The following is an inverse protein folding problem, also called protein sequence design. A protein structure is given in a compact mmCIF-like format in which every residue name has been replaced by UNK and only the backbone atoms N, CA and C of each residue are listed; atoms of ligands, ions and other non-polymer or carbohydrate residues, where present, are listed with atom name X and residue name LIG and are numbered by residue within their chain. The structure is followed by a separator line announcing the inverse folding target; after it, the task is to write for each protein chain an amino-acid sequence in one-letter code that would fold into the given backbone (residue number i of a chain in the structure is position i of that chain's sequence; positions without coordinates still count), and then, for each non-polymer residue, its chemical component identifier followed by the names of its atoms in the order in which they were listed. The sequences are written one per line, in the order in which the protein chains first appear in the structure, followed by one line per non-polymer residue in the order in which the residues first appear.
data_IF_902853518416
#
_entry.id   IF_902853518416
#
_cell.length_a   1.000
_cell.length_b   1.000
_cell.length_c   1.000
_cell.angle_alpha   90.00
_cell.angle_beta   90.00
_cell.angle_gamma   90.00
#
_symmetry.space_group_name_H-M   'P 1'
#
loop_
_entity.id
_entity.type
_entity.pdbx_description
1 polymer ?
#
# COMPACT_ATOMS: atom_id res chain seq x y z
N UNK A 1 8.89 -13.06 -0.22
CA UNK A 1 7.43 -12.87 0.65
C UNK A 1 7.36 -11.45 0.60
N UNK A 2 6.05 -10.81 -0.04
CA UNK A 2 5.66 -9.51 0.03
C UNK A 2 5.87 -8.91 1.32
N UNK A 3 5.57 -7.63 1.12
CA UNK A 3 5.42 -6.77 2.44
C UNK A 3 4.37 -7.12 3.15
N UNK A 4 3.07 -7.43 2.42
CA UNK A 4 2.38 -8.21 3.27
C UNK A 4 2.38 -9.42 4.44
N UNK A 5 3.66 -9.81 3.60
CA UNK A 5 4.24 -10.98 4.73
C UNK A 5 4.82 -10.14 5.84
N UNK A 6 5.50 -9.48 5.45
CA UNK A 6 6.23 -8.65 6.58
C UNK A 6 5.33 -7.96 7.43
N UNK A 7 4.53 -7.49 6.79
CA UNK A 7 3.18 -6.68 7.34
C UNK A 7 2.37 -7.81 8.66
N UNK A 8 2.44 -9.05 7.69
CA UNK A 8 1.69 -9.80 8.34
C UNK A 8 2.40 -10.46 9.31
N UNK A 9 3.50 -10.64 9.21
CA UNK A 9 4.75 -11.51 10.13
C UNK A 9 4.67 -10.12 11.24
N UNK A 10 4.50 -8.81 11.12
CA UNK A 10 4.32 -8.23 12.25
C UNK A 10 3.08 -8.23 12.98
N UNK A 11 1.83 -8.11 12.21
CA UNK A 11 0.70 -8.60 12.56
C UNK A 11 0.85 -9.81 13.34
N UNK A 12 1.27 -10.70 12.97
CA UNK A 12 1.49 -11.64 13.47
C UNK A 12 2.31 -11.84 14.90
N UNK A 13 2.89 -11.18 14.44
CA UNK A 13 3.37 -10.91 15.76
C UNK A 13 2.20 -10.82 16.60
N UNK A 14 1.66 -10.36 16.28
CA UNK A 14 0.81 -10.10 16.84
C UNK A 14 0.41 -10.83 16.79
N UNK A 15 0.49 -11.51 16.80
CA UNK A 15 0.34 -11.13 16.85
C UNK A 15 -0.42 -11.86 17.09
N UNK A 16 -0.46 -12.10 17.17
CA UNK A 16 -0.91 -12.63 17.51
C UNK A 16 -1.28 -12.52 17.82
N UNK A 17 -1.13 -11.87 18.34
CA UNK A 17 -1.81 -11.94 18.39
C UNK A 17 -3.21 -11.76 18.21
N UNK A 18 -2.83 -12.01 18.13
CA UNK A 18 -3.60 -11.87 17.68
C UNK A 18 -4.31 -12.02 17.59
N UNK A 19 -4.84 -12.76 17.85
CA UNK A 19 -5.56 -12.24 17.78
C UNK A 19 -5.63 -11.91 18.57
N UNK A 20 -5.89 -12.04 18.59
CA UNK A 20 -5.57 -11.43 19.12
C UNK A 20 -5.86 -10.54 18.84
N UNK A 21 -5.43 -11.46 18.13
CA UNK A 21 -6.02 -10.76 17.69
C UNK A 21 -6.08 -10.09 18.40
N UNK A 22 -6.50 -10.42 18.63
CA UNK A 22 -6.51 -9.47 19.05
C UNK A 22 -5.94 -9.29 19.46
N UNK A 23 -5.54 -9.67 19.80
CA UNK A 23 -4.91 -9.34 19.62
C UNK A 23 -3.51 -8.81 19.55
N UNK A 24 -4.26 -9.19 18.80
CA UNK A 24 -3.31 -9.23 17.98
C UNK A 24 -3.38 -7.48 17.58
N UNK A 25 -4.15 -7.49 18.42
CA UNK A 25 -3.85 -6.90 18.69
C UNK A 25 -2.71 -6.29 19.55
N UNK A 26 -2.52 -7.13 20.07
CA UNK A 26 -0.80 -7.40 20.73
C UNK A 26 -0.16 -7.29 19.57
N UNK A 27 -0.55 -7.80 18.26
CA UNK A 27 0.46 -7.85 17.79
C UNK A 27 0.42 -6.28 17.58
N UNK A 28 -0.40 -6.01 17.33
CA UNK A 28 -0.27 -4.81 16.96
C UNK A 28 0.83 -3.97 18.03
N UNK A 29 0.53 -4.79 18.95
CA UNK A 29 1.45 -4.20 19.92
C UNK A 29 2.83 -4.24 19.91
N UNK A 30 3.14 -5.04 19.06
CA UNK A 30 4.11 -5.42 18.50
C UNK A 30 5.22 -4.73 17.41
N UNK A 31 4.17 -4.65 16.72
CA UNK A 31 4.32 -3.65 15.48
C UNK A 31 4.27 -2.15 16.10
N UNK A 32 3.54 -1.65 16.53
CA UNK A 32 3.56 -0.25 17.21
C UNK A 32 4.13 0.13 18.07
N UNK A 33 5.20 -0.31 18.36
CA UNK A 33 6.64 -0.02 19.15
C UNK A 33 6.17 0.55 20.27
N UNK A 34 7.10 1.65 20.60
CA UNK A 34 6.82 2.56 21.88
C UNK A 34 4.94 2.82 22.43
N UNK A 35 4.46 3.24 21.03
CA UNK A 35 2.87 3.59 21.23
C UNK A 35 1.96 2.41 21.47
N UNK A 36 2.39 1.32 20.50
CA UNK A 36 1.70 -0.19 20.29
C UNK A 36 2.16 -0.79 21.59
N UNK A 37 3.39 -0.76 22.33
CA UNK A 37 3.94 -1.15 23.67
C UNK A 37 2.69 -0.92 25.04
N UNK A 38 2.66 1.04 24.96
CA UNK A 38 1.84 1.32 25.87
C UNK A 38 0.34 0.72 25.54
N UNK A 39 -0.35 0.90 24.07
CA UNK A 39 -1.80 0.07 24.02
C UNK A 39 -2.15 -0.63 24.60
N UNK A 40 -0.98 -1.87 23.86
CA UNK A 40 -0.81 -3.53 24.35
C UNK A 40 -0.87 -3.41 26.07
N UNK A 41 -0.24 -2.73 26.68
CA UNK A 41 -0.06 -2.58 27.92
C UNK A 41 -1.11 -3.08 28.92
N UNK A 42 -2.21 -1.67 28.61
CA UNK A 42 -2.95 -1.26 29.20
C UNK A 42 -4.06 -2.62 28.49
N UNK A 43 -4.41 -2.85 27.42
CA UNK A 43 -5.24 -3.73 27.06
C UNK A 43 -4.74 -5.14 28.15
N UNK A 44 -3.50 -5.74 28.07
CA UNK A 44 -3.07 -6.74 28.58
C UNK A 44 -3.54 -6.56 30.18
N UNK A 45 -3.81 -5.19 30.55
CA UNK A 45 -4.20 -5.11 32.02
C UNK A 45 -5.62 -5.46 32.40
N UNK A 46 -6.40 -5.09 31.49
CA UNK A 46 -8.32 -5.38 31.37
C UNK A 46 -8.03 -6.89 31.31
N UNK A 47 -7.15 -7.81 30.37
CA UNK A 47 -7.62 -9.13 30.15
C UNK A 47 -6.82 -9.56 31.20
N UNK A 48 -6.09 -9.42 31.72
CA UNK A 48 -5.22 -10.58 32.93
C UNK A 48 -6.48 -10.57 34.44
N UNK A 49 -6.68 -12.10 34.30
CA UNK A 49 -7.37 -12.93 35.23
C UNK A 49 -7.34 -11.93 36.76
N UNK A 50 -6.11 -11.91 37.21
CA UNK A 50 -5.78 -10.78 38.41
C UNK A 50 -5.87 -9.92 38.74
N UNK A 51 -5.81 -8.78 37.19
CA UNK A 51 -6.57 -7.73 37.35
C UNK A 51 -8.04 -7.23 36.81
N UNK A 52 -8.55 -8.53 36.87
CA UNK A 52 -10.40 -8.50 36.54
C UNK A 52 -10.57 -8.68 37.82
N UNK A 53 -10.01 -9.70 38.65
CA UNK A 53 -10.13 -10.04 40.18
C UNK A 53 -10.43 -9.02 40.96
N UNK A 54 -9.14 -8.21 40.59
CA UNK A 54 -8.68 -6.99 41.72
C UNK A 54 -10.16 -5.97 40.90
N UNK A 55 -9.94 -6.17 40.09
CA UNK A 55 -11.27 -4.78 39.95
C UNK A 55 -12.33 -5.05 40.16
N UNK A 56 -12.81 -6.87 40.40
CA UNK A 56 -14.32 -7.07 40.67
C UNK A 56 -14.36 -6.92 41.94
N UNK A 57 -13.31 -7.01 42.56
CA UNK A 57 -13.37 -7.22 44.40
C UNK A 57 -13.37 -5.78 44.86
N UNK A 58 -12.75 -4.57 44.00
CA UNK A 58 -12.24 -3.33 44.13
C UNK A 58 -13.48 -2.70 44.43
N UNK A 59 -14.28 -3.19 43.25
CA UNK A 59 -15.50 -2.68 43.00
C UNK A 59 -16.30 -2.07 44.13
N UNK A 60 -16.36 -2.63 45.28
CA UNK A 60 -17.41 -2.90 45.93
C UNK A 60 -17.07 -1.99 47.35
N UNK A 61 -15.80 -1.68 47.26
CA UNK A 61 -15.40 -0.51 48.06
C UNK A 61 -15.12 1.18 46.80
N UNK A 62 -15.03 1.28 45.94
CA UNK A 62 -15.66 2.00 45.55
C UNK A 62 -16.88 3.02 44.28
N UNK A 63 -17.41 1.74 44.73
CA UNK A 63 -19.12 2.06 44.68
C UNK A 63 -19.43 3.34 45.71
N UNK A 64 -20.05 3.84 45.05
CA UNK A 64 -21.32 4.69 46.01
C UNK A 64 -22.62 4.09 45.89
N UNK A 65 -23.49 4.06 46.50
CA UNK A 65 -24.67 3.68 46.48
C UNK A 65 -25.99 4.69 46.30
N UNK A 66 -25.50 4.95 44.71
CA UNK A 66 -26.05 6.24 44.32
C UNK A 66 -27.66 5.79 43.50
N UNK A 67 -28.46 7.32 43.11
CA UNK A 67 -29.36 7.00 42.35
C UNK A 67 -28.82 7.12 40.87
N UNK A 68 -29.63 6.07 40.06
CA UNK A 68 -28.88 6.22 38.80
C UNK A 68 -29.10 7.21 37.55
N UNK A 69 -29.72 8.08 38.20
CA UNK A 69 -30.19 9.27 37.37
C UNK A 69 -29.02 10.36 37.48
N UNK A 70 -28.25 10.40 38.38
CA UNK A 70 -26.79 10.92 38.32
C UNK A 70 -26.00 10.43 37.57
N UNK A 71 -25.44 9.82 36.71
CA UNK A 71 -24.59 9.42 35.68
C UNK A 71 -24.88 10.52 34.67
N UNK A 72 -23.41 10.25 34.09
CA UNK A 72 -23.01 11.21 32.58
C UNK A 72 -23.81 10.27 31.85
N UNK A 73 -25.06 9.86 30.80
CA UNK A 73 -25.61 9.48 29.76
C UNK A 73 -25.14 10.03 28.78
N UNK A 74 -24.37 9.11 27.99
CA UNK A 74 -23.36 9.51 26.73
C UNK A 74 -24.51 9.99 25.75
N UNK A 75 -23.84 10.87 25.25
CA UNK A 75 -24.71 11.46 23.72
C UNK A 75 -25.00 10.92 22.75
N UNK A 76 -25.70 10.33 22.14
CA UNK A 76 -25.58 9.63 20.73
C UNK A 76 -25.63 10.85 19.50
N UNK A 77 -24.79 10.48 19.47
CA UNK A 77 -24.18 11.43 17.52
C UNK A 77 -25.88 11.64 17.25
N UNK A 78 -25.97 12.32 16.37
CA UNK A 78 -27.28 13.88 16.09
C UNK A 78 -27.34 12.88 14.82
N UNK A 79 -26.50 12.00 14.18
CA UNK A 79 -26.41 12.07 12.72
C UNK A 79 -26.38 10.18 12.49
N UNK A 80 -27.11 9.17 11.94
CA UNK A 80 -26.73 8.01 11.76
C UNK A 80 -26.30 8.18 10.82
N UNK A 81 -24.92 7.10 10.76
CA UNK A 81 -23.82 6.69 9.56
C UNK A 81 -22.65 8.01 9.53
N UNK A 82 -22.35 8.40 10.88
CA UNK A 82 -21.34 9.94 11.06
C UNK A 82 -20.15 8.58 10.73
N UNK A 83 -19.28 8.94 9.76
CA UNK A 83 -18.38 8.71 9.74
C UNK A 83 -17.12 8.90 10.94
N UNK A 84 -17.19 10.23 11.84
CA UNK A 84 -16.19 10.56 12.68
C UNK A 84 -16.69 9.52 13.66
N UNK A 85 -17.47 8.79 14.20
CA UNK A 85 -17.48 7.52 14.95
C UNK A 85 -16.38 6.58 14.26
N UNK A 86 -15.65 6.88 13.12
CA UNK A 86 -14.40 5.91 13.21
C UNK A 86 -13.18 6.01 14.18
N UNK A 87 -13.60 7.16 15.06
CA UNK A 87 -12.52 7.43 15.74
C UNK A 87 -12.39 6.83 16.71
N UNK A 88 -13.52 6.18 17.07
CA UNK A 88 -13.97 5.43 18.42
C UNK A 88 -13.19 4.10 18.29
N UNK A 89 -12.77 3.50 17.04
CA UNK A 89 -12.84 2.11 16.24
C UNK A 89 -11.40 2.27 16.83
N UNK A 90 -10.60 1.11 16.97
CA UNK A 90 -9.29 0.63 16.74
C UNK A 90 -8.59 0.50 15.28
N UNK A 91 -7.68 0.90 15.36
CA UNK A 91 -7.16 0.77 14.16
C UNK A 91 -7.15 0.01 13.09
N UNK A 92 -7.22 -1.26 13.51
CA UNK A 92 -7.25 -2.19 12.30
C UNK A 92 -8.71 -2.89 11.96
N UNK A 93 -10.03 -2.04 12.82
CA UNK A 93 -11.15 -2.37 12.48
C UNK A 93 -11.45 -1.31 11.03
N UNK A 94 -11.06 0.06 11.90
CA UNK A 94 -10.70 0.82 10.77
C UNK A 94 -10.43 0.76 9.40
N UNK A 95 -8.95 -0.05 9.54
CA UNK A 95 -8.17 -0.43 8.16
C UNK A 95 -8.96 -1.49 7.33
N UNK A 96 -9.78 -2.53 8.39
CA UNK A 96 -10.14 -3.20 7.47
C UNK A 96 -11.81 -3.02 6.73
N UNK A 97 -12.25 -2.49 7.19
CA UNK A 97 -13.61 -2.00 6.88
C UNK A 97 -13.63 -0.66 5.37
N UNK A 98 -12.65 0.30 5.66
CA UNK A 98 -11.67 1.16 5.09
C UNK A 98 -11.29 0.12 3.74
N UNK A 99 -10.56 -0.86 3.85
CA UNK A 99 -10.11 -1.52 2.41
C UNK A 99 -11.24 -2.23 1.57
N UNK A 100 -12.36 -2.79 2.79
CA UNK A 100 -13.68 -3.44 2.07
C UNK A 100 -14.54 -2.35 1.26
N UNK A 101 -14.60 -1.31 1.74
CA UNK A 101 -15.23 -0.30 1.25
C UNK A 101 -14.46 0.49 -0.33
N UNK A 102 -12.72 -0.07 0.22
CA UNK A 102 -12.12 0.58 -1.15
C UNK A 102 -12.43 -0.67 -2.37
N UNK A 103 -12.24 -2.19 -1.42
CA UNK A 103 -12.27 -2.79 -2.84
C UNK A 103 -13.92 -2.99 -3.57
N UNK A 104 -15.01 -2.15 -3.02
CA UNK A 104 -16.53 -2.08 -3.59
C UNK A 104 -15.83 -1.92 -5.16
N UNK A 105 -16.95 -2.63 -5.78
CA UNK A 105 -16.64 -2.61 -7.34
C UNK A 105 -15.83 -3.10 -8.36
N UNK A 106 -14.86 -3.35 -7.33
CA UNK A 106 -13.54 -4.15 -7.99
C UNK A 106 -13.34 -5.78 -8.70
N UNK A 107 -13.52 -5.79 -10.15
CA UNK A 107 -13.44 -6.90 -10.68
C UNK A 107 -12.17 -7.19 -11.16
N UNK A 108 -12.10 -8.53 -11.77
CA UNK A 108 -11.19 -9.04 -12.69
C UNK A 108 -11.26 -9.97 -13.22
N UNK A 109 -10.96 -9.47 -14.77
CA UNK A 109 -11.13 -10.63 -16.03
C UNK A 109 -9.79 -10.60 -16.78
N UNK A 110 -9.95 -12.32 -17.59
CA UNK A 110 -9.01 -12.35 -18.19
C UNK A 110 -9.15 -11.29 -20.30
N UNK A 111 -8.63 -11.29 -20.59
CA UNK A 111 -8.53 -10.93 -22.13
C UNK A 111 -7.66 -10.90 -22.81
N UNK A 112 -7.60 -12.29 -23.61
CA UNK A 112 -6.40 -12.84 -24.86
C UNK A 112 -5.33 -13.25 -23.62
N UNK A 113 -4.28 -12.71 -24.47
CA UNK A 113 -2.91 -13.00 -23.74
C UNK A 113 -2.70 -11.70 -22.02
N UNK A 114 -4.08 -10.89 -21.68
CA UNK A 114 -3.83 -9.96 -20.34
C UNK A 114 -4.38 -10.13 -19.82
N UNK A 115 -4.76 -9.63 -18.58
CA UNK A 115 -5.53 -9.49 -17.09
C UNK A 115 -5.46 -8.43 -17.09
N UNK A 116 -6.81 -8.16 -16.29
CA UNK A 116 -7.65 -6.79 -16.24
C UNK A 116 -8.19 -6.81 -15.58
N UNK A 117 -8.02 -5.45 -14.22
CA UNK A 117 -8.39 -5.13 -12.98
C UNK A 117 -9.78 -4.20 -13.90
N UNK A 118 -10.89 -4.25 -13.11
CA UNK A 118 -11.69 -2.94 -13.19
C UNK A 118 -13.02 -2.61 -12.05
N UNK A 119 -13.04 -1.45 -12.35
CA UNK A 119 -13.58 -0.71 -11.29
C UNK A 119 -14.96 -0.41 -11.81
N UNK A 120 -16.47 -0.80 -11.37
CA UNK A 120 -17.75 -1.26 -11.98
C UNK A 120 -17.70 -1.16 -12.99
N UNK A 121 -16.99 -1.67 -13.39
CA UNK A 121 -17.11 -2.46 -15.29
C UNK A 121 -16.04 -1.64 -16.09
N UNK A 122 -15.54 -0.69 -15.66
CA UNK A 122 -14.94 0.21 -16.24
C UNK A 122 -12.81 -0.34 -15.83
N UNK A 123 -12.24 -0.33 -16.95
CA UNK A 123 -10.72 -0.59 -17.09
C UNK A 123 -10.03 0.09 -16.02
N UNK A 124 -9.69 0.09 -15.08
CA UNK A 124 -9.04 0.41 -14.10
C UNK A 124 -6.86 -0.06 -14.40
N UNK A 125 -6.86 -1.10 -14.68
CA UNK A 125 -5.16 -1.87 -15.38
C UNK A 125 -5.89 -2.46 -16.09
N UNK A 126 -4.97 -2.46 -16.89
CA UNK A 126 -4.68 -4.43 -18.09
C UNK A 126 -3.19 -4.14 -18.04
N UNK A 127 -2.81 -5.82 -17.80
CA UNK A 127 -1.47 -5.97 -17.64
C UNK A 127 -1.07 -7.33 -19.08
N UNK A 128 -0.67 -6.82 -20.33
CA UNK A 128 -0.42 -7.92 -20.99
C UNK A 128 0.73 -8.72 -20.18
N UNK A 129 0.78 -10.18 -20.51
CA UNK A 129 2.01 -11.11 -20.29
C UNK A 129 3.03 -11.10 -21.48
N UNK A 130 4.48 -10.78 -20.95
CA UNK A 130 5.32 -11.04 -21.46
C UNK A 130 5.34 -12.43 -22.11
N UNK A 131 6.15 -12.91 -23.15
CA UNK A 131 6.34 -13.79 -23.55
C UNK A 131 8.03 -14.87 -22.68
N UNK A 132 8.37 -15.85 -22.99
CA UNK A 132 9.02 -16.35 -21.82
C UNK A 132 10.36 -16.15 -22.45
N UNK A 133 10.67 -15.80 -24.04
CA UNK A 133 11.93 -15.25 -24.51
C UNK A 133 12.18 -14.08 -23.84
N UNK A 134 11.61 -13.17 -23.66
CA UNK A 134 11.42 -11.85 -23.01
C UNK A 134 12.25 -11.85 -21.41
N UNK A 135 11.36 -13.13 -20.97
CA UNK A 135 12.11 -13.08 -19.41
C UNK A 135 13.46 -13.82 -19.74
N UNK A 136 13.96 -14.63 -20.87
CA UNK A 136 15.04 -15.79 -20.84
C UNK A 136 16.32 -14.22 -21.02
N UNK A 137 15.87 -13.30 -22.17
CA UNK A 137 16.63 -12.63 -22.74
C UNK A 137 17.13 -11.39 -21.48
N UNK A 138 16.51 -11.28 -20.07
CA UNK A 138 16.58 -10.25 -19.22
C UNK A 138 17.70 -11.22 -18.03
N UNK A 139 17.21 -12.06 -18.33
CA UNK A 139 18.78 -13.35 -17.46
C UNK A 139 19.77 -12.28 -17.33
N UNK A 140 21.01 -12.34 -18.23
CA UNK A 140 21.86 -11.46 -18.28
C UNK A 140 21.76 -9.83 -17.69
N UNK A 141 21.24 -9.40 -17.69
CA UNK A 141 20.44 -8.19 -17.03
C UNK A 141 20.41 -8.57 -15.46
N UNK A 142 19.43 -8.97 -14.89
CA UNK A 142 19.51 -9.96 -13.46
C UNK A 142 20.91 -9.69 -13.01
N UNK A 143 21.66 -10.67 -13.77
CA UNK A 143 22.93 -11.33 -13.41
C UNK A 143 23.95 -10.24 -13.40
N UNK A 144 24.43 -9.14 -14.46
CA UNK A 144 24.78 -8.14 -14.26
C UNK A 144 24.90 -7.04 -12.80
N UNK A 145 23.40 -6.82 -13.08
CA UNK A 145 23.08 -6.19 -11.51
C UNK A 145 23.08 -6.55 -10.39
N UNK A 146 23.25 -7.99 -9.87
CA UNK A 146 24.35 -8.87 -8.86
C UNK A 146 25.14 -8.49 -8.78
N UNK A 147 26.47 -7.34 -9.84
CA UNK A 147 27.34 -6.65 -8.67
C UNK A 147 27.20 -5.48 -7.94
N UNK A 148 25.80 -5.56 -7.84
CA UNK A 148 25.30 -3.80 -6.92
C UNK A 148 25.06 -4.81 -5.31
N UNK A 149 24.72 -6.24 -5.23
CA UNK A 149 24.52 -6.64 -4.21
C UNK A 149 25.82 -6.53 -2.65
N UNK A 150 26.54 -6.31 -3.07
CA UNK A 150 27.51 -5.90 -2.22
C UNK A 150 27.10 -4.75 -1.26
N UNK A 151 27.50 -3.35 -2.07
CA UNK A 151 27.15 -2.27 -1.69
C UNK A 151 25.61 -2.08 -1.25
N UNK A 152 24.38 -2.70 -1.74
CA UNK A 152 23.25 -2.39 -1.25
C UNK A 152 22.46 -3.89 -0.52
N UNK A 153 23.33 -4.31 0.11
CA UNK A 153 22.33 -5.52 1.10
C UNK A 153 21.86 -5.03 2.37
N UNK A 154 22.22 -4.08 3.11
CA UNK A 154 21.59 -3.71 3.66
C UNK A 154 20.44 -3.04 3.77
N UNK A 155 20.75 -2.29 2.29
CA UNK A 155 19.33 -1.73 1.88
C UNK A 155 17.91 -2.54 1.83
N UNK A 156 18.48 -3.41 0.99
CA UNK A 156 17.45 -4.92 0.39
C UNK A 156 16.87 -5.46 1.40
N UNK A 157 17.84 -6.00 2.33
CA UNK A 157 17.37 -6.06 3.67
C UNK A 157 16.56 -5.49 4.14
N UNK A 158 16.88 -4.49 4.66
CA UNK A 158 15.62 -3.50 4.99
C UNK A 158 14.35 -3.51 4.34
N UNK A 159 14.49 -3.67 3.47
CA UNK A 159 13.05 -3.15 2.13
C UNK A 159 12.27 -4.55 2.37
N UNK A 160 12.67 -5.49 2.60
CA UNK A 160 11.99 -6.80 3.15
C UNK A 160 10.48 -6.68 3.74
N UNK A 161 10.77 -5.83 4.84
CA UNK A 161 9.70 -5.21 5.43
C UNK A 161 8.95 -3.59 4.95
N UNK A 162 7.70 -3.51 6.22
CA UNK A 162 7.39 -2.44 5.44
C UNK A 162 8.34 -0.97 5.01
N UNK A 163 8.58 -0.21 3.95
CA UNK A 163 9.67 0.88 3.47
C UNK A 163 9.19 1.98 4.56
N UNK A 164 7.89 2.45 6.07
CA UNK A 164 8.15 3.47 6.29
C UNK A 164 9.28 4.31 6.82
N UNK A 165 10.38 3.96 7.06
CA UNK A 165 11.21 4.58 7.52
C UNK A 165 12.01 5.43 6.10
N UNK A 166 11.89 4.35 5.11
CA UNK A 166 12.36 5.15 3.89
C UNK A 166 11.85 6.34 3.31
N UNK A 167 10.78 6.79 3.65
CA UNK A 167 9.95 7.61 3.86
C UNK A 167 9.64 8.76 4.61
N UNK A 168 9.77 8.44 5.60
CA UNK A 168 10.19 9.32 6.82
C UNK A 168 11.29 9.70 7.19
N UNK A 169 12.17 9.27 5.85
CA UNK A 169 13.47 9.83 5.66
C UNK A 169 13.78 11.18 4.63
N UNK A 170 12.48 11.19 3.99
CA UNK A 170 12.22 12.20 3.30
C UNK A 170 11.17 13.37 3.64
N UNK A 171 10.37 12.71 3.88
CA UNK A 171 8.79 13.45 4.61
C UNK A 171 8.95 14.08 6.02
N UNK A 172 9.97 13.29 6.91
CA UNK A 172 9.65 13.23 8.36
C UNK A 172 8.22 12.61 9.06
N UNK A 173 8.16 11.69 8.40
CA UNK A 173 6.95 10.76 9.20
C UNK A 173 7.25 10.49 10.78
N UNK A 174 6.36 10.44 11.60
CA UNK A 174 6.26 9.97 13.02
C UNK A 174 5.41 9.19 13.52
N UNK A 175 5.40 8.07 14.44
CA UNK A 175 3.98 7.14 14.49
C UNK A 175 3.53 8.17 15.71
N UNK A 176 3.64 9.11 16.36
CA UNK A 176 3.14 10.24 16.81
C UNK A 176 2.00 11.22 16.36
N UNK A 177 2.88 11.52 15.35
CA UNK A 177 2.54 13.07 14.73
C UNK A 177 1.85 12.81 13.67
N UNK A 178 1.94 11.36 12.82
CA UNK A 178 1.69 11.05 11.77
C UNK A 178 1.00 10.16 11.58
N UNK A 179 -0.08 9.47 12.69
CA UNK A 179 -0.30 8.12 12.86
C UNK A 179 -1.35 7.86 11.87
N UNK A 180 -2.28 9.07 11.31
CA UNK A 180 -3.28 8.74 10.24
C UNK A 180 -2.88 8.11 9.01
N UNK A 181 -1.30 9.16 8.33
CA UNK A 181 -0.61 8.53 7.40
C UNK A 181 -0.55 7.44 7.82
N UNK A 182 0.32 7.01 8.33
CA UNK A 182 0.90 5.58 8.66
C UNK A 182 -0.64 4.30 8.57
N UNK A 183 -1.25 4.74 9.28
CA UNK A 183 -3.29 4.02 8.74
C UNK A 183 -3.14 3.57 7.31
N UNK A 184 -2.95 4.89 6.58
CA UNK A 184 -3.71 5.14 5.06
C UNK A 184 -2.32 4.86 4.18
N UNK A 185 -1.09 4.38 4.32
CA UNK A 185 -0.22 3.68 3.69
C UNK A 185 -0.68 2.38 4.22
N UNK A 186 -0.36 1.50 4.91
CA UNK A 186 -0.57 0.26 5.33
C UNK A 186 -2.28 -0.29 4.64
N UNK A 187 -2.99 0.42 4.93
CA UNK A 187 -4.45 0.50 3.85
C UNK A 187 -4.17 0.27 1.98
N UNK A 188 -3.46 1.56 1.77
CA UNK A 188 -2.69 1.65 -0.26
C UNK A 188 -2.22 0.42 -0.13
N UNK A 189 -1.44 -0.16 1.30
CA UNK A 189 -0.55 -1.75 0.80
C UNK A 189 -1.26 -2.49 0.64
N UNK A 190 -2.51 -2.97 1.43
CA UNK A 190 -3.18 -4.15 1.87
C UNK A 190 -3.74 -4.15 0.14
N UNK A 191 -4.34 -2.67 0.04
CA UNK A 191 -5.06 -3.07 -1.49
C UNK A 191 -4.07 -2.92 -2.62
N UNK A 192 -3.16 -2.83 -2.44
CA UNK A 192 -2.32 -2.92 -3.50
C UNK A 192 -1.62 -4.73 -3.56
N UNK A 193 -1.46 -4.97 -2.52
CA UNK A 193 -1.61 -6.50 -2.24
C UNK A 193 -2.68 -7.39 -2.82
N UNK A 194 -3.78 -6.93 -2.56
CA UNK A 194 -5.38 -7.61 -2.95
C UNK A 194 -5.04 -7.88 -4.65
N UNK A 195 -5.14 -6.57 -4.99
CA UNK A 195 -5.22 -6.90 -6.87
C UNK A 195 -3.60 -7.15 -7.42
N UNK A 196 -2.43 -6.82 -6.84
CA UNK A 196 -1.44 -7.64 -7.68
C UNK A 196 -1.46 -9.18 -7.19
N UNK A 197 -1.85 -9.32 -6.12
CA UNK A 197 -1.52 -11.26 -5.91
C UNK A 197 -2.82 -11.51 -7.39
N UNK A 198 -4.14 -10.98 -7.65
CA UNK A 198 -5.19 -11.42 -8.35
C UNK A 198 -4.04 -11.41 -10.01
N UNK A 199 -2.68 -10.47 -10.30
CA UNK A 199 -2.62 -10.41 -11.72
C UNK A 199 -1.58 -11.50 -11.26
N UNK A 200 -0.56 -11.89 -10.61
CA UNK A 200 0.53 -12.60 -9.87
C UNK A 200 -0.07 -14.14 -10.51
N UNK A 201 -1.44 -14.26 -9.85
CA UNK A 201 -2.15 -15.46 -10.08
C UNK A 201 -2.47 -15.97 -11.41
N UNK A 202 -2.95 -14.83 -12.11
CA UNK A 202 -3.79 -14.66 -14.02
C UNK A 202 -2.61 -15.07 -14.96
N UNK A 203 -1.47 -14.73 -14.32
CA UNK A 203 -0.21 -14.16 -15.40
C UNK A 203 1.01 -15.19 -15.38
N UNK A 204 1.20 -15.55 -14.01
CA UNK A 204 1.48 -16.69 -14.05
C UNK A 204 3.09 -17.01 -14.42
N UNK A 205 3.84 -15.86 -14.25
CA UNK A 205 4.99 -15.91 -14.79
C UNK A 205 6.34 -16.13 -13.64
N UNK A 206 7.27 -17.03 -13.81
CA UNK A 206 8.09 -17.57 -12.86
C UNK A 206 9.46 -16.44 -12.70
N UNK A 207 10.04 -16.83 -11.64
CA UNK A 207 11.35 -16.05 -10.91
C UNK A 207 12.16 -16.45 -11.89
N UNK A 208 13.54 -15.50 -11.78
CA UNK A 208 14.67 -15.09 -12.18
C UNK A 208 15.36 -16.85 -12.09
N UNK A 209 15.57 -16.79 -10.41
CA UNK A 209 15.96 -18.21 -10.33
C UNK A 209 15.21 -19.63 -11.05
N UNK A 210 13.90 -19.44 -11.75
CA UNK A 210 13.97 -20.70 -11.85
C UNK A 210 13.92 -21.06 -13.61
N UNK A 211 14.46 -19.85 -14.23
CA UNK A 211 15.44 -19.48 -15.34
C UNK A 211 16.84 -20.20 -15.68
N UNK A 212 17.31 -19.28 -14.64
CA UNK A 212 18.53 -19.77 -14.57
C UNK A 212 19.21 -19.89 -12.66
N UNK A 213 19.83 -21.19 -12.41
CA UNK A 213 19.92 -20.92 -10.80
C UNK A 213 21.47 -20.37 -10.47
N UNK A 214 22.20 -19.82 -11.38
CA UNK A 214 23.26 -18.66 -11.33
C UNK A 214 23.09 -17.56 -10.88
N UNK A 215 21.63 -17.31 -10.96
CA UNK A 215 21.10 -15.75 -10.34
C UNK A 215 20.82 -15.75 -8.82
N UNK A 216 21.18 -16.91 -7.88
CA UNK A 216 21.08 -17.10 -6.97
C UNK A 216 20.45 -16.05 -6.38
N UNK A 217 19.53 -15.72 -5.59
CA UNK A 217 18.66 -14.90 -5.03
C UNK A 217 19.10 -14.72 -3.27
N UNK A 218 19.61 -13.42 -3.70
CA UNK A 218 20.03 -12.92 -1.74
C UNK A 218 19.00 -12.53 -0.56
N UNK A 219 18.05 -13.06 -1.26
CA UNK A 219 16.88 -12.62 -0.15
C UNK A 219 15.79 -14.21 -0.37
N UNK A 220 14.99 -14.66 0.73
CA UNK A 220 13.73 -15.80 0.29
C UNK A 220 13.25 -15.05 -0.92
N UNK A 221 12.61 -16.51 -1.54
CA UNK A 221 12.34 -16.19 -3.25
C UNK A 221 10.77 -16.90 -2.49
N UNK A 222 9.56 -15.65 -2.88
CA UNK A 222 8.54 -16.25 -2.91
C UNK A 222 7.90 -17.18 -3.81
N UNK A 223 6.85 -18.34 -3.19
CA UNK A 223 6.31 -19.14 -4.42
C UNK A 223 5.15 -18.56 -4.65
N UNK A 224 5.21 -17.24 -4.84
CA UNK A 224 4.27 -16.73 -5.83
C UNK A 224 4.80 -16.17 -7.22
N UNK A 225 4.18 -15.78 -8.21
CA UNK A 225 5.01 -15.46 -9.41
C UNK A 225 5.77 -14.65 -9.64
N UNK A 226 6.19 -14.21 -10.66
CA UNK A 226 6.99 -12.96 -10.19
C UNK A 226 6.51 -11.20 -10.96
N UNK A 227 5.44 -12.09 -11.32
CA UNK A 227 5.23 -10.22 -12.60
C UNK A 227 3.52 -10.24 -12.35
N UNK A 228 3.48 -8.90 -11.76
CA UNK A 228 4.20 -7.99 -12.13
C UNK A 228 4.80 -7.42 -10.25
N UNK A 229 6.17 -7.08 -10.76
CA UNK A 229 6.84 -6.95 -9.19
C UNK A 229 5.66 -6.08 -7.65
N UNK A 230 5.29 -6.90 -6.98
CA UNK A 230 4.69 -6.52 -5.75
C UNK A 230 5.15 -5.29 -4.97
N UNK A 231 6.61 -5.13 -4.63
CA UNK A 231 7.42 -4.40 -4.04
C UNK A 231 7.07 -2.77 -5.15
N UNK A 232 7.44 -3.06 -6.65
CA UNK A 232 7.13 -1.98 -7.48
C UNK A 232 5.91 -1.28 -7.80
N UNK A 233 4.83 -2.06 -7.11
CA UNK A 233 3.39 -1.79 -7.13
C UNK A 233 2.99 -0.79 -5.86
N UNK A 234 3.45 -1.27 -5.06
CA UNK A 234 3.55 -1.45 -3.62
C UNK A 234 3.93 0.30 -3.54
N UNK A 235 5.41 0.36 -3.49
CA UNK A 235 6.38 1.97 -3.67
C UNK A 235 5.70 2.41 -4.06
N UNK A 236 5.65 2.56 -5.63
CA UNK A 236 5.01 3.67 -6.55
C UNK A 236 3.53 4.12 -5.57
N UNK A 237 2.61 2.92 -5.75
CA UNK A 237 1.38 3.32 -4.97
C UNK A 237 1.53 4.38 -3.27
N UNK A 238 2.25 4.24 -2.91
CA UNK A 238 2.90 4.82 -1.48
C UNK A 238 3.15 6.30 -1.98
N UNK A 239 4.39 5.84 -3.02
CA UNK A 239 4.85 7.49 -3.58
C UNK A 239 3.40 8.03 -4.44
N UNK A 240 3.05 7.43 -4.95
CA UNK A 240 1.86 8.50 -5.28
C UNK A 240 0.89 9.32 -4.51
N UNK A 241 0.60 8.10 -3.36
CA UNK A 241 -0.91 8.73 -2.34
C UNK A 241 0.00 9.73 -1.33
N UNK A 242 1.09 9.46 -1.23
CA UNK A 242 2.26 10.50 -0.44
C UNK A 242 2.20 11.93 -1.28
N UNK A 243 2.31 12.18 -2.30
CA UNK A 243 2.36 12.89 -3.05
C UNK A 243 0.64 13.74 -3.13
N UNK A 244 0.24 13.61 -3.29
CA UNK A 244 -1.32 13.68 -3.35
C UNK A 244 -1.93 13.88 -2.30
N UNK A 245 -1.29 13.40 -0.97
CA UNK A 245 -1.85 13.71 0.57
C UNK A 245 -1.51 15.39 0.48
N UNK A 246 0.23 15.56 0.15
CA UNK A 246 0.68 16.74 0.42
C UNK A 246 0.28 17.80 -0.82
N UNK A 247 -0.24 17.53 -1.52
CA UNK A 247 -0.63 18.72 -2.19
C UNK A 247 -1.28 19.95 -1.93
N UNK A 248 -1.25 20.56 -2.49
CA UNK A 248 -1.91 22.45 -1.81
C UNK A 248 -2.94 22.62 -2.01
N UNK A 249 -3.57 23.23 -0.95
CA UNK A 249 -5.03 23.99 -0.92
C UNK A 249 -5.23 25.15 -0.48
N UNK A 250 -6.16 25.62 -0.49
CA UNK A 250 -6.20 27.18 -0.03
C UNK A 250 -5.51 27.40 1.28
N UNK A 251 -4.78 26.37 2.20
CA UNK A 251 -4.81 26.51 3.09
C UNK A 251 -2.83 25.99 3.66
N UNK A 252 -2.51 25.52 2.21
CA UNK A 252 -1.42 25.33 2.07
C UNK A 252 -0.61 25.28 0.94
N UNK A 253 0.86 25.87 0.85
CA UNK A 253 1.51 25.37 0.04
C UNK A 253 2.05 24.63 -0.85
N UNK A 254 2.80 24.45 -2.15
CA UNK A 254 3.08 22.84 -2.26
C UNK A 254 4.46 22.70 -1.30
N UNK A 255 4.44 21.39 -1.53
CA UNK A 255 5.95 20.70 -0.66
C UNK A 255 6.91 21.14 -2.36
N UNK A 256 8.44 21.46 -2.00
CA UNK A 256 9.26 21.28 -2.45
C UNK A 256 9.28 20.45 -3.93
N UNK A 257 9.89 21.00 -4.74
CA UNK A 257 9.57 19.90 -6.13
C UNK A 257 10.93 18.97 -5.78
N UNK A 258 11.86 18.95 -5.11
CA UNK A 258 12.52 18.33 -4.62
C UNK A 258 12.44 17.26 -4.03
N UNK A 259 10.99 17.40 -2.77
CA UNK A 259 10.85 16.23 -1.73
C UNK A 259 10.00 15.47 -2.87
N UNK A 260 8.85 15.96 -3.81
CA UNK A 260 8.64 14.88 -4.90
C UNK A 260 9.68 14.09 -5.63
N UNK A 261 10.38 14.88 -5.99
CA UNK A 261 11.51 14.04 -6.85
C UNK A 261 11.82 12.71 -6.23
N UNK A 262 12.56 13.14 -4.70
CA UNK A 262 12.43 12.10 -3.80
C UNK A 262 12.28 10.89 -3.81
N UNK A 263 10.56 10.99 -3.49
CA UNK A 263 9.62 10.35 -3.67
C UNK A 263 9.46 8.78 -4.40
N UNK A 264 9.64 9.82 -5.72
CA UNK A 264 10.14 8.98 -6.98
C UNK A 264 10.83 8.39 -6.92
N UNK A 265 12.27 8.66 -6.97
CA UNK A 265 13.82 7.96 -6.51
C UNK A 265 13.77 6.84 -5.56
N UNK A 266 12.96 7.17 -4.59
CA UNK A 266 13.03 6.22 -3.61
C UNK A 266 11.77 5.11 -4.48
N UNK A 267 11.00 5.54 -4.41
CA UNK A 267 10.29 4.26 -5.39
C UNK A 267 11.09 3.82 -6.60
N UNK A 268 11.41 3.90 -7.01
CA UNK A 268 12.28 3.70 -8.27
C UNK A 268 13.56 2.21 -7.51
N UNK A 269 14.17 2.71 -6.91
CA UNK A 269 14.84 3.06 -5.89
C UNK A 269 14.80 1.35 -5.08
N UNK A 270 13.76 1.00 -4.79
CA UNK A 270 13.53 -0.16 -4.09
C UNK A 270 12.76 -0.88 -5.05
N UNK A 271 12.20 -0.31 -6.30
CA UNK A 271 11.88 -1.29 -7.22
C UNK A 271 12.83 -1.71 -7.31
N UNK A 272 14.09 -1.38 -7.88
CA UNK A 272 15.64 -1.77 -8.70
C UNK A 272 16.46 -2.54 -7.83
N UNK A 273 16.38 -2.52 -6.32
CA UNK A 273 16.58 -3.21 -5.71
C UNK A 273 15.85 -4.67 -5.32
N UNK A 274 15.05 -5.08 -5.77
CA UNK A 274 14.33 -6.17 -6.27
C UNK A 274 15.25 -6.94 -7.25
N UNK A 275 15.74 -6.25 -8.48
CA UNK A 275 16.35 -7.09 -9.90
C UNK A 275 17.65 -7.42 -9.03
N UNK A 276 18.56 -6.25 -8.14
CA UNK A 276 19.65 -6.51 -7.82
C UNK A 276 19.49 -7.83 -7.09
N UNK A 277 18.60 -7.84 -6.14
CA UNK A 277 18.16 -9.17 -5.07
C UNK A 277 18.27 -10.58 -6.34
N UNK A 278 18.00 -10.59 -7.67
CA UNK A 278 17.62 -11.54 -8.24
C UNK A 278 16.48 -12.10 -8.10
N UNK A 279 15.10 -11.28 -7.08
CA UNK A 279 13.78 -11.81 -7.18
C UNK A 279 12.57 -11.25 -8.19
N UNK A 280 13.41 -10.28 -9.10
CA UNK A 280 12.07 -9.75 -10.31
C UNK A 280 13.26 -9.63 -11.40
N UNK A 281 12.38 -9.60 -12.17
CA UNK A 281 12.62 -9.43 -13.95
C UNK A 281 12.93 -7.46 -13.98
N UNK A 282 13.50 -6.65 -15.20
CA UNK A 282 13.06 -5.41 -15.03
C UNK A 282 12.04 -5.01 -15.61
N UNK A 283 11.12 -6.34 -16.27
CA UNK A 283 9.48 -6.27 -16.92
C UNK A 283 9.07 -6.56 -15.88
N UNK A 284 8.69 -7.01 -14.74
CA UNK A 284 8.28 -7.17 -13.41
C UNK A 284 8.14 -5.67 -12.51
N UNK A 285 9.06 -4.98 -12.41
CA UNK A 285 9.24 -3.15 -11.91
C UNK A 285 8.76 -2.48 -13.12
N UNK A 286 8.08 -2.53 -14.10
CA UNK A 286 8.26 -2.20 -15.37
C UNK A 286 6.54 -2.12 -14.69
N UNK A 287 6.00 -3.22 -14.80
CA UNK A 287 4.98 -3.07 -14.66
C UNK A 287 4.16 -2.42 -13.61
N UNK A 288 4.88 -3.49 -12.44
CA UNK A 288 4.81 -3.06 -10.97
C UNK A 288 4.57 -1.27 -11.08
N UNK A 289 5.31 -0.50 -11.28
CA UNK A 289 5.40 0.63 -11.30
C UNK A 289 4.10 1.32 -12.09
N UNK A 290 3.64 1.09 -13.41
CA UNK A 290 2.51 1.34 -14.11
C UNK A 290 0.72 0.74 -12.82
N UNK A 291 1.04 -0.48 -12.55
CA UNK A 291 -0.14 -0.92 -11.70
C UNK A 291 0.31 -0.05 -10.32
N UNK A 292 1.01 0.45 -9.80
CA UNK A 292 1.14 0.98 -8.23
C UNK A 292 0.83 2.45 -8.97
N UNK A 293 1.33 3.19 -9.52
CA UNK A 293 0.64 4.54 -9.99
C UNK A 293 -0.76 4.73 -10.27
N UNK A 294 -1.59 3.56 -10.78
CA UNK A 294 -3.02 3.47 -11.52
C UNK A 294 -3.77 3.41 -10.05
N UNK A 295 -3.13 2.56 -9.16
CA UNK A 295 -3.99 2.38 -7.75
C UNK A 295 -3.36 3.13 -6.76
N UNK A 296 -2.43 3.60 -6.63
CA UNK A 296 -2.37 5.39 -6.29
C UNK A 296 -3.57 6.38 -6.43
N UNK A 297 -3.71 6.81 -7.79
CA UNK A 297 -5.00 7.38 -8.23
C UNK A 297 -6.14 7.43 -8.28
N UNK A 298 -6.31 5.93 -8.37
CA UNK A 298 -7.86 5.17 -8.17
C UNK A 298 -8.10 5.29 -6.08
N UNK A 299 -6.89 4.74 -5.49
CA UNK A 299 -7.39 5.43 -4.16
C UNK A 299 -7.47 6.73 -3.45
N UNK A 300 -6.68 8.21 -3.85
CA UNK A 300 -6.98 8.88 -3.98
C UNK A 300 -8.29 10.05 -4.18
N UNK A 301 -8.90 8.90 -5.72
CA UNK A 301 -9.81 9.61 -6.33
C UNK A 301 -10.60 8.96 -5.33
N UNK A 302 -10.94 7.66 -5.18
CA UNK A 302 -12.09 7.00 -4.25
C UNK A 302 -12.07 7.76 -2.79
N UNK A 303 -11.18 8.17 -2.39
CA UNK A 303 -11.35 9.34 -0.76
C UNK A 303 -11.58 10.27 -1.05
N UNK A 304 -11.57 11.03 -2.26
CA UNK A 304 -11.98 12.29 -2.69
C UNK A 304 -12.97 12.76 -3.67
N UNK A 305 -13.88 11.38 -3.88
CA UNK A 305 -14.96 11.59 -4.50
C UNK A 305 -16.25 12.35 -4.13
N UNK A 306 -16.56 13.30 -4.17
CA UNK A 306 -18.24 13.59 -3.31
C UNK A 306 -19.13 13.81 -4.62
N UNK A 307 -20.40 14.07 -4.31
CA UNK A 307 -21.56 14.22 -5.04
C UNK A 307 -21.30 15.22 -6.08
N UNK A 308 -20.80 16.25 -5.63
CA UNK A 308 -20.52 17.97 -6.49
C UNK A 308 -19.48 17.43 -7.37
N UNK A 309 -18.65 16.92 -7.00
CA UNK A 309 -17.06 16.60 -8.03
C UNK A 309 -16.75 14.60 -7.53
N UNK A 310 -17.05 13.94 -8.71
CA UNK A 310 -17.14 12.88 -8.49
C UNK A 310 -15.85 12.61 -8.95
N UNK A 311 -14.94 11.56 -8.53
CA UNK A 311 -13.51 10.95 -8.18
C UNK A 311 -13.57 10.60 -9.78
N UNK A 312 -12.18 10.46 -10.43
CA UNK A 312 -11.84 10.17 -11.66
C UNK A 312 -10.36 9.37 -11.79
N UNK A 313 -10.45 8.56 -12.28
CA UNK A 313 -9.19 7.86 -12.46
C UNK A 313 -8.50 7.67 -14.15
N UNK A 314 -7.44 7.71 -14.11
CA UNK A 314 -6.45 7.31 -15.44
C UNK A 314 -6.83 5.92 -15.28
N UNK A 315 -7.11 4.89 -16.46
CA UNK A 315 -6.80 4.00 -16.47
C UNK A 315 -5.73 3.89 -17.23
N UNK A 316 -4.92 2.67 -17.42
CA UNK A 316 -3.80 2.14 -18.05
C UNK A 316 -3.52 0.58 -18.66
N UNK A 317 -2.69 0.73 -19.53
CA UNK A 317 -2.45 -0.76 -20.13
C UNK A 317 -0.68 -0.69 -20.01
N UNK A 318 -0.14 -2.27 -19.96
CA UNK A 318 1.04 -2.38 -20.30
C UNK A 318 0.94 -3.18 -21.41
N UNK A 319 1.66 -3.10 -22.61
CA UNK A 319 1.93 -3.37 -23.70
C UNK A 319 3.17 -4.56 -23.67
N UNK A 320 2.92 -5.69 -23.35
CA UNK A 320 3.82 -6.27 -23.23
C UNK A 320 4.55 -6.78 -24.49
N UNK A 321 4.02 -6.69 -25.96
CA UNK A 321 4.85 -6.61 -27.20
C UNK A 321 5.40 -5.86 -27.32
N UNK A 322 5.90 -4.46 -26.98
CA UNK A 322 6.72 -3.74 -26.83
C UNK A 322 8.13 -3.84 -26.14
N UNK A 323 7.57 -4.48 -24.67
CA UNK A 323 8.76 -4.89 -24.15
C UNK A 323 9.32 -6.44 -24.87
N UNK A 324 8.54 -7.20 -25.60
CA UNK A 324 8.62 -8.77 -26.53
C UNK A 324 9.50 -8.12 -27.13
N UNK A 325 9.37 -6.87 -28.50
CA UNK A 325 10.38 -6.18 -29.04
C UNK A 325 11.39 -6.10 -28.57
N UNK A 326 11.73 -5.52 -27.31
CA UNK A 326 12.79 -4.71 -27.15
C UNK A 326 13.11 -5.65 -25.00
N UNK A 327 13.18 -7.06 -25.34
CA UNK A 327 13.35 -7.14 -24.14
C UNK A 327 14.78 -6.81 -23.63
N UNK A 328 15.69 -6.51 -23.54
CA UNK A 328 16.46 -5.87 -22.76
C UNK A 328 16.43 -4.91 -22.35
N UNK A 329 15.45 -4.19 -22.63
CA UNK A 329 14.74 -2.50 -21.93
C UNK A 329 14.91 -2.46 -20.50
N UNK A 330 16.17 -1.63 -19.89
CA UNK A 330 16.15 -1.74 -18.34
C UNK A 330 14.86 -0.97 -17.87
N UNK A 331 14.70 -0.65 -16.29
CA UNK A 331 13.46 -0.38 -15.80
C UNK A 331 14.29 1.16 -15.68
N UNK A 332 13.61 2.53 -16.15
CA UNK A 332 14.21 3.55 -16.06
C UNK A 332 12.82 4.79 -15.88
N UNK A 333 11.91 4.36 -14.77
CA UNK A 333 11.24 5.48 -14.83
C UNK A 333 11.09 6.80 -15.64
N UNK A 334 12.17 7.32 -15.31
CA UNK A 334 12.33 8.66 -15.68
C UNK A 334 12.53 9.06 -16.98
N UNK A 335 13.00 7.59 -18.16
CA UNK A 335 13.47 8.16 -19.30
C UNK A 335 11.96 7.84 -20.00
N UNK A 336 11.77 8.75 -20.97
CA UNK A 336 10.80 9.36 -22.08
C UNK A 336 9.94 8.22 -22.48
N UNK A 337 10.10 7.26 -22.60
CA UNK A 337 9.79 5.92 -23.43
C UNK A 337 8.73 5.11 -22.22
N UNK A 338 8.85 5.61 -20.78
CA UNK A 338 8.51 5.05 -20.20
C UNK A 338 7.60 5.67 -18.74
N UNK A 339 7.36 7.02 -19.80
CA UNK A 339 5.90 7.49 -19.07
C UNK A 339 4.78 7.00 -19.33
N UNK A 340 4.01 6.95 -17.98
CA UNK A 340 2.78 6.70 -17.94
C UNK A 340 1.05 7.27 -18.05
N UNK A 341 1.60 8.19 -19.21
CA UNK A 341 0.75 9.57 -19.77
C UNK A 341 0.15 9.59 -21.03
N UNK A 342 1.18 8.77 -21.70
CA UNK A 342 0.88 8.60 -23.31
C UNK A 342 -0.54 7.75 -23.62
N UNK A 343 -0.78 8.53 -24.93
CA UNK A 343 -1.72 8.13 -25.08
C UNK A 343 -1.86 6.56 -26.20
N UNK A 344 -2.77 5.48 -26.30
CA UNK A 344 -2.47 4.33 -26.54
C UNK A 344 -2.08 4.18 -28.17
N UNK A 345 -1.96 5.69 -28.40
CA UNK A 345 -1.78 6.05 -30.51
C UNK A 345 -0.32 5.82 -29.89
N UNK A 346 0.47 6.68 -28.95
CA UNK A 346 1.78 6.51 -29.16
C UNK A 346 2.30 4.93 -29.65
N UNK A 347 1.97 3.85 -29.18
CA UNK A 347 2.84 2.90 -29.37
C UNK A 347 4.11 2.45 -28.42
N UNK A 348 3.50 2.84 -27.20
CA UNK A 348 4.80 2.94 -26.22
C UNK A 348 4.69 1.90 -25.44
N UNK A 349 5.44 1.60 -24.53
CA UNK A 349 5.41 0.22 -23.25
C UNK A 349 3.94 0.60 -22.92
N UNK A 350 3.79 1.50 -21.62
CA UNK A 350 2.36 2.20 -21.39
C UNK A 350 1.40 3.19 -22.49
N UNK A 351 -0.14 3.00 -21.89
CA UNK A 351 -1.01 4.13 -22.83
C UNK A 351 -1.55 4.10 -21.50
N UNK A 352 -2.22 5.56 -21.58
CA UNK A 352 -3.05 6.08 -20.58
C UNK A 352 -4.38 6.54 -21.49
N UNK A 353 -5.51 6.20 -20.48
CA UNK A 353 -6.73 7.17 -20.82
C UNK A 353 -7.62 7.41 -19.83
N UNK A 354 -8.43 8.49 -20.25
CA UNK A 354 -9.23 8.58 -18.87
C UNK A 354 -10.68 7.89 -18.71
N UNK A 355 -10.73 7.27 -17.74
CA UNK A 355 -12.11 6.29 -17.58
C UNK A 355 -13.07 7.36 -17.73
N UNK A 356 -14.28 6.78 -18.12
CA UNK A 356 -15.62 7.38 -18.06
C UNK A 356 -16.38 7.29 -17.12
N UNK A 357 -15.91 6.14 -16.46
CA UNK A 357 -17.16 6.30 -15.28
C UNK A 357 -16.39 7.38 -14.25
N UNK A 358 -17.58 8.01 -13.38
CA UNK A 358 -17.10 8.76 -12.19
C UNK A 358 -17.10 7.79 -11.22
N UNK A 359 -16.52 7.71 -9.53
CA UNK A 359 -16.07 7.18 -8.74
C UNK A 359 -17.83 7.67 -7.47
N UNK A 360 -18.11 6.49 -7.03
CA UNK A 360 -19.27 7.08 -5.73
C UNK A 360 -18.68 8.00 -4.76
N UNK A 361 -18.73 8.87 -4.33
CA UNK A 361 -18.54 9.12 -2.62
C UNK A 361 -18.61 8.17 -1.59
N UNK A 362 -17.95 8.10 -0.73
CA UNK A 362 -17.58 7.17 0.71
C UNK A 362 -17.09 8.39 1.84
N UNK A 363 -18.15 8.69 2.38
CA UNK A 363 -17.99 9.13 3.84
C UNK A 363 -16.53 8.31 4.45
N UNK A 364 -16.37 7.02 4.56
CA UNK A 364 -15.38 6.26 5.11
C UNK A 364 -13.86 6.43 4.82
N UNK A 365 -14.30 6.84 3.44
CA UNK A 365 -12.64 6.76 2.80
C UNK A 365 -12.30 7.72 2.57
N UNK A 366 -13.29 9.35 2.88
CA UNK A 366 -13.31 10.37 2.72
C UNK A 366 -12.94 10.65 4.20
N UNK A 367 -13.30 10.19 5.00
CA UNK A 367 -12.96 10.39 6.33
C UNK A 367 -11.05 9.94 6.89
N UNK A 368 -11.24 8.62 6.42
CA UNK A 368 -9.72 7.99 6.65
C UNK A 368 -8.58 9.26 5.65
N UNK A 369 -9.04 9.61 4.49
CA UNK A 369 -8.05 10.62 4.05
C UNK A 369 -7.77 11.94 4.59
N UNK A 370 -9.25 12.39 5.09
CA UNK A 370 -9.37 13.54 5.80
C UNK A 370 -8.58 14.09 6.62
N UNK A 371 -8.54 12.89 7.91
CA UNK A 371 -7.80 12.79 9.02
C UNK A 371 -6.24 12.56 8.90
N UNK A 372 -6.04 12.06 7.56
CA UNK A 372 -4.47 11.54 7.25
C UNK A 372 -3.73 13.31 6.82
N UNK A 373 -4.75 13.69 5.72
CA UNK A 373 -4.35 15.21 5.11
C UNK A 373 -4.41 16.19 6.06
N UNK A 374 -5.05 16.09 7.01
CA UNK A 374 -4.81 16.62 8.28
C UNK A 374 -3.47 17.07 8.78
N UNK A 375 -2.90 15.86 9.30
CA UNK A 375 -1.56 15.84 10.04
C UNK A 375 -0.12 16.93 8.95
N UNK A 376 -0.86 17.18 7.85
CA UNK A 376 0.23 17.63 6.64
C UNK A 376 0.13 18.69 6.59
N UNK A 377 -0.93 19.88 7.50
CA UNK A 377 -1.11 21.37 7.66
C UNK A 377 0.13 22.07 8.11
N UNK A 378 0.62 23.08 7.63
CA UNK A 378 1.80 23.95 7.80
C UNK A 378 3.23 22.97 8.14
N UNK A 379 3.12 21.87 7.27
CA UNK A 379 4.22 21.37 7.40
C UNK A 379 5.24 21.89 6.10
N UNK A 380 5.34 22.69 5.20
CA UNK A 380 5.97 22.50 4.25
C UNK A 380 5.40 24.10 4.03
N UNK A 381 6.16 25.35 5.10
CA UNK A 381 5.63 27.05 5.00
C UNK A 381 5.73 27.44 3.54
#
# INVERSE_FOLDING_TARGET
MSQLGGAGGAGGAGGAGGAGGAGGAGGAGGAGGAGGATLGTMADAFANPIMVDALILGREGTMVSENPALYYAPILPTTIDDAAQMDRWESWVRAYTALVEMLQGISFQASGNAYQVLSSGSLLAEIGRPNEATFQAQIPMVLSWAELRHERATEIMAQIDPTYAFWSSIIYMHPERTRRTFELINLVLQFCVYVEMRFKHALACWRPVEYNAQVQPMITTPGHGAFPSGHATQVHAVACVLKLLMQPDSTRPPPPSTVIDQLDRQAARIATNRVVAGVHFPADSMAGRMLGVTLGEYFVARCTSTTAAPGRFMSRTFNAGIIDGAPTTEFNPFHADQRLDLPASAGKLYSAVQASNSLPPSPLLAYVWNKARAEWSNRFP
#
